data_IF_468555580848
#
_entry.id   IF_468555580848
#
_cell.length_a   1.000
_cell.length_b   1.000
_cell.length_c   1.000
_cell.angle_alpha   90.00
_cell.angle_beta   90.00
_cell.angle_gamma   90.00
#
_symmetry.space_group_name_H-M   'P 1'
#
loop_
_entity.id
_entity.type
_entity.pdbx_description
1 polymer ?
#
# COMPACT_ATOMS: atom_id res chain seq x y z
N UNK A 1 3.17 24.14 7.77
CA UNK A 1 2.63 22.50 7.04
C UNK A 1 3.71 21.09 7.36
N UNK A 2 2.97 20.37 8.38
CA UNK A 2 3.67 19.56 8.64
C UNK A 2 3.58 18.33 7.76
N UNK A 3 4.78 18.35 6.97
CA UNK A 3 5.28 17.53 6.10
C UNK A 3 5.40 16.12 6.72
N UNK A 4 4.80 15.75 7.28
CA UNK A 4 5.76 14.21 8.36
C UNK A 4 4.83 13.23 8.25
N UNK A 5 3.37 13.58 8.14
CA UNK A 5 2.24 12.60 8.69
C UNK A 5 2.25 11.87 6.96
N UNK A 6 2.40 11.63 6.09
CA UNK A 6 2.16 10.99 5.16
C UNK A 6 3.43 10.05 4.40
N UNK A 7 4.36 10.22 4.89
CA UNK A 7 5.84 9.21 4.74
C UNK A 7 5.68 7.79 5.05
N UNK A 8 5.18 8.00 6.92
CA UNK A 8 5.15 6.62 7.48
C UNK A 8 3.94 5.22 6.82
N UNK A 9 2.76 5.91 6.07
CA UNK A 9 1.79 4.91 5.69
C UNK A 9 1.81 4.52 4.50
N UNK A 10 2.85 5.55 3.76
CA UNK A 10 2.89 5.03 2.20
C UNK A 10 4.49 3.75 2.40
N UNK A 11 5.07 3.73 3.21
CA UNK A 11 6.35 2.74 3.72
C UNK A 11 5.70 1.32 4.07
N UNK A 12 4.40 1.48 5.18
CA UNK A 12 3.38 0.32 5.46
C UNK A 12 3.28 -0.60 4.22
N UNK A 13 2.28 0.78 2.88
CA UNK A 13 1.55 0.35 2.05
C UNK A 13 2.72 -0.37 1.29
N UNK A 14 3.60 0.29 1.28
CA UNK A 14 4.85 -0.58 0.65
C UNK A 14 5.10 -1.77 1.32
N UNK A 15 5.33 -2.17 2.14
CA UNK A 15 5.61 -3.42 3.06
C UNK A 15 4.47 -4.49 3.02
N UNK A 16 3.06 -4.18 3.05
CA UNK A 16 1.83 -4.55 2.60
C UNK A 16 2.28 -5.22 1.06
N UNK A 17 2.34 -4.54 -0.13
CA UNK A 17 2.64 -4.51 -1.14
C UNK A 17 3.78 -5.70 -1.75
N UNK A 18 4.85 -5.67 -1.02
CA UNK A 18 5.87 -6.95 -0.64
C UNK A 18 5.88 -8.24 -0.56
N UNK A 19 4.53 -8.07 0.33
CA UNK A 19 3.96 -8.97 1.27
C UNK A 19 3.13 -9.88 0.07
N UNK A 20 2.07 -9.32 -0.42
CA UNK A 20 1.37 -9.63 -1.13
C UNK A 20 2.43 -10.30 -2.60
N UNK A 21 3.11 -9.53 -2.97
CA UNK A 21 4.18 -10.15 -4.46
C UNK A 21 4.90 -11.23 -3.54
N UNK A 22 5.27 -11.38 -2.68
CA UNK A 22 5.71 -12.55 -2.26
C UNK A 22 4.80 -13.91 -1.69
N UNK A 23 3.79 -13.34 -2.17
CA UNK A 23 3.02 -14.65 -1.18
C UNK A 23 2.68 -14.62 0.25
N UNK A 24 3.16 -13.59 0.70
CA UNK A 24 3.24 -13.67 2.33
C UNK A 24 2.01 -12.80 2.93
N UNK A 25 0.74 -13.68 2.71
CA UNK A 25 -0.50 -13.39 3.06
C UNK A 25 -0.90 -12.84 4.58
N UNK A 26 -0.23 -14.35 5.25
CA UNK A 26 -0.57 -13.54 6.94
C UNK A 26 0.26 -12.11 7.12
N UNK A 27 1.49 -12.26 6.63
CA UNK A 27 2.58 -10.65 6.91
C UNK A 27 1.89 -9.44 5.88
N UNK A 28 1.34 -9.50 5.08
CA UNK A 28 0.33 -8.58 4.38
C UNK A 28 -1.29 -8.13 5.11
N UNK A 29 -1.72 -9.03 6.07
CA UNK A 29 -2.79 -9.02 6.45
C UNK A 29 -2.21 -8.40 8.28
N UNK A 30 -1.13 -8.53 8.69
CA UNK A 30 -0.93 -7.97 9.66
C UNK A 30 -0.36 -6.35 9.03
N UNK A 31 0.27 -5.93 8.51
CA UNK A 31 0.74 -4.74 8.05
C UNK A 31 -0.56 -3.76 7.39
N UNK A 32 -1.67 -4.55 6.56
CA UNK A 32 -2.85 -4.05 6.44
C UNK A 32 -3.17 -3.67 7.72
N UNK A 33 -3.77 -4.14 9.30
CA UNK A 33 -3.84 -4.08 10.18
C UNK A 33 -3.03 -2.58 10.80
N UNK A 34 -1.76 -2.79 10.57
CA UNK A 34 -0.76 -1.25 11.21
C UNK A 34 -1.81 -0.63 9.84
N UNK A 35 -1.65 -0.40 8.89
CA UNK A 35 -2.08 0.53 7.97
C UNK A 35 -3.46 1.17 8.01
N UNK A 36 -4.38 0.20 8.76
CA UNK A 36 -5.77 0.52 9.30
C UNK A 36 -5.92 1.41 10.36
N UNK A 37 -5.02 1.49 11.39
CA UNK A 37 -4.98 1.69 12.95
C UNK A 37 -4.48 3.34 12.23
N UNK A 38 -3.13 3.44 11.50
CA UNK A 38 -2.68 4.87 11.43
C UNK A 38 -3.74 5.55 10.15
N UNK A 39 -4.45 4.96 9.89
CA UNK A 39 -4.80 5.49 8.23
C UNK A 39 -6.44 4.86 7.80
N UNK A 40 -7.23 4.91 8.52
CA UNK A 40 -8.40 4.34 8.53
C UNK A 40 -9.05 4.03 7.31
N UNK A 41 -8.83 5.52 6.41
CA UNK A 41 -9.35 5.87 5.33
C UNK A 41 -8.21 5.51 3.86
N UNK A 42 -7.03 4.69 3.89
CA UNK A 42 -6.00 4.57 2.91
C UNK A 42 -6.77 3.57 1.90
N UNK A 43 -6.07 4.14 1.00
CA UNK A 43 -6.75 4.01 -0.78
C UNK A 43 -5.49 3.32 -1.38
N UNK A 44 -5.93 2.77 -2.37
CA UNK A 44 -4.86 2.56 -3.74
C UNK A 44 -4.22 3.75 -4.32
N UNK A 45 -5.05 4.83 -4.46
CA UNK A 45 -4.91 6.32 -4.92
C UNK A 45 -3.98 6.66 -4.13
N UNK A 46 -3.94 6.76 -2.45
CA UNK A 46 -2.81 6.97 -2.24
C UNK A 46 -1.38 6.83 -1.94
N UNK A 47 -1.23 5.79 -2.80
CA UNK A 47 0.16 5.20 -3.08
C UNK A 47 0.57 5.37 -4.50
N UNK A 48 -0.36 5.37 -5.18
CA UNK A 48 -0.44 5.61 -6.73
C UNK A 48 0.03 7.50 -7.08
N UNK A 49 -0.32 8.00 -5.92
CA UNK A 49 -0.10 9.97 -6.47
C UNK A 49 0.97 9.69 -5.37
N UNK A 50 1.75 8.92 -4.33
CA UNK A 50 2.86 9.40 -3.86
C UNK A 50 4.02 8.71 -4.43
N UNK A 51 4.18 7.78 -5.35
CA UNK A 51 4.80 7.10 -6.33
C UNK A 51 5.13 7.11 -7.99
N UNK A 52 5.22 7.76 -8.63
CA UNK A 52 4.63 7.70 -9.83
C UNK A 52 5.61 6.52 -10.62
N UNK A 53 4.89 5.31 -10.67
CA UNK A 53 5.22 3.89 -11.14
C UNK A 53 5.26 4.21 -12.82
N UNK A 54 6.74 4.52 -13.62
CA UNK A 54 6.80 3.92 -15.17
C UNK A 54 6.69 3.17 -15.91
N UNK A 55 6.58 1.94 -15.55
CA UNK A 55 6.72 1.10 -15.77
C UNK A 55 4.85 0.62 -15.54
N UNK A 56 4.07 0.61 -16.45
CA UNK A 56 2.53 0.15 -16.63
C UNK A 56 2.91 -1.32 -15.95
N UNK A 57 3.58 -2.61 -16.61
CA UNK A 57 3.47 -3.61 -16.20
C UNK A 57 3.34 -3.62 -14.60
N UNK A 58 4.35 -3.60 -13.39
CA UNK A 58 4.44 -2.78 -12.66
C UNK A 58 4.17 -2.15 -11.93
N UNK A 59 3.45 -1.26 -12.31
CA UNK A 59 2.27 -0.62 -11.70
C UNK A 59 0.93 -1.19 -11.81
N UNK A 60 0.30 -1.75 -12.57
CA UNK A 60 -0.58 -3.02 -12.51
C UNK A 60 -0.48 -4.18 -11.41
N UNK A 61 0.77 -4.58 -11.35
CA UNK A 61 1.10 -5.98 -10.15
C UNK A 61 0.84 -5.10 -8.52
N UNK A 62 1.30 -3.66 -8.34
CA UNK A 62 1.27 -2.99 -7.13
C UNK A 62 -0.60 -2.77 -6.67
N UNK A 63 -1.26 -2.34 -7.93
CA UNK A 63 -2.75 -1.77 -8.06
C UNK A 63 -2.96 -3.56 -7.44
N UNK A 64 -3.09 -4.73 -8.02
CA UNK A 64 -3.34 -5.38 -7.84
C UNK A 64 -3.27 -6.72 -6.50
N UNK A 65 -1.53 -6.20 -5.93
CA UNK A 65 -1.64 -6.40 -4.76
C UNK A 65 -2.51 -5.68 -3.43
N UNK A 66 -2.44 -4.01 -3.99
CA UNK A 66 -3.06 -3.60 -3.03
C UNK A 66 -4.77 -4.18 -2.60
N UNK A 67 -5.41 -4.23 -3.93
CA UNK A 67 -6.72 -4.99 -4.18
C UNK A 67 -6.91 -6.53 -3.38
N UNK A 68 -5.89 -6.83 -3.50
CA UNK A 68 -5.89 -8.28 -3.14
C UNK A 68 -5.77 -8.28 -1.65
N UNK A 69 -5.27 -7.41 -0.28
CA UNK A 69 -5.06 -6.60 0.07
C UNK A 69 -6.57 -6.29 1.12
N UNK A 70 -7.06 -5.86 0.38
CA UNK A 70 -8.59 -5.69 0.88
C UNK A 70 -8.51 -3.52 0.50
N UNK A 71 -7.34 -3.09 0.06
CA UNK A 71 -7.35 -1.76 0.00
C UNK A 71 -8.77 -1.21 -1.17
N UNK A 72 -9.47 0.11 -1.16
CA UNK A 72 -10.37 0.64 -1.70
C UNK A 72 -9.55 1.32 -2.91
N UNK A 73 -10.45 1.99 -3.92
CA UNK A 73 -9.75 2.48 -5.04
C UNK A 73 -9.56 3.98 -4.33
#
# INVERSE_FOLDING_TARGET
>A
MTQTNNAHFIVVMGAVIACELAGHRSRAAHWMAVLRDHRPDARTSHFLNALPFVDPAFRGKVIAALRSAGLPD
#
